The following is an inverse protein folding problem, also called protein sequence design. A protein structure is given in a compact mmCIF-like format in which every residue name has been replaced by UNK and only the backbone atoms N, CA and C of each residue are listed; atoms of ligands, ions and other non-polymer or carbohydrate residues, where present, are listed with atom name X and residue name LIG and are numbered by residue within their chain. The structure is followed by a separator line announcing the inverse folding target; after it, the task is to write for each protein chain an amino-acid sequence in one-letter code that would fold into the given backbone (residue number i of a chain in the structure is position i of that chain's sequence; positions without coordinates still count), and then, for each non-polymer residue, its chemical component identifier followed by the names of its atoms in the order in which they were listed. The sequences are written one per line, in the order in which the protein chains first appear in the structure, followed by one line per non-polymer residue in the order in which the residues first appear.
data_IF_199313452674
#
_entry.id   IF_199313452674
#
_cell.length_a   1.000
_cell.length_b   1.000
_cell.length_c   1.000
_cell.angle_alpha   90.00
_cell.angle_beta   90.00
_cell.angle_gamma   90.00
#
_symmetry.space_group_name_H-M   'P 1'
#
loop_
_entity.id
_entity.type
_entity.pdbx_description
1 polymer ?
#
# COMPACT_ATOMS: atom_id res chain seq x y z
N UNK A 1 -33.51 14.54 17.65
CA UNK A 1 -32.06 15.03 16.65
C UNK A 1 -31.21 13.70 16.64
N UNK A 2 -31.61 12.82 15.76
CA UNK A 2 -30.85 11.35 15.10
C UNK A 2 -29.90 11.97 13.57
N UNK A 3 -28.57 11.83 13.75
CA UNK A 3 -27.54 12.25 12.44
C UNK A 3 -28.16 11.21 12.06
N UNK A 4 -28.47 10.92 11.06
CA UNK A 4 -28.05 10.18 10.16
C UNK A 4 -26.55 9.80 9.25
N UNK A 5 -26.12 8.41 9.59
CA UNK A 5 -25.28 7.81 9.22
C UNK A 5 -25.21 7.74 7.54
N UNK A 6 -24.42 8.40 6.91
CA UNK A 6 -24.04 8.41 5.39
C UNK A 6 -23.83 6.94 5.30
N UNK A 7 -24.72 6.25 3.97
CA UNK A 7 -24.49 4.88 3.88
C UNK A 7 -22.77 4.53 3.29
N UNK A 8 -22.19 3.77 3.46
CA UNK A 8 -21.09 3.36 3.42
C UNK A 8 -21.09 3.11 1.53
N UNK A 9 -20.17 3.65 0.63
CA UNK A 9 -20.14 4.23 -0.80
C UNK A 9 -19.47 2.61 -1.05
N UNK A 10 -21.12 2.11 -1.42
CA UNK A 10 -20.22 0.41 -1.91
C UNK A 10 -19.17 0.94 -3.53
N UNK A 11 -18.17 0.06 -3.45
CA UNK A 11 -16.98 0.47 -4.33
C UNK A 11 -17.35 0.04 -5.62
N UNK A 12 -18.46 -0.43 -6.16
CA UNK A 12 -18.87 -0.73 -7.48
C UNK A 12 -19.78 0.40 -8.03
N UNK A 13 -19.86 1.80 -7.08
CA UNK A 13 -20.57 2.67 -7.63
C UNK A 13 -19.38 3.84 -8.29
N UNK A 14 -18.17 3.63 -8.24
CA UNK A 14 -17.19 4.66 -8.58
C UNK A 14 -16.92 4.18 -10.08
N UNK A 15 -17.19 3.13 -10.80
CA UNK A 15 -16.67 2.50 -12.12
C UNK A 15 -18.43 2.85 -13.00
N UNK A 16 -19.45 3.09 -12.78
CA UNK A 16 -21.00 2.85 -13.50
C UNK A 16 -20.62 3.93 -14.31
N UNK A 17 -20.75 3.56 -15.94
CA UNK A 17 -21.18 4.35 -16.89
C UNK A 17 -21.00 5.98 -17.10
N UNK A 18 -20.11 6.30 -17.65
CA UNK A 18 -19.71 7.70 -18.45
C UNK A 18 -20.14 8.86 -17.06
N UNK A 19 -19.12 9.08 -16.61
CA UNK A 19 -17.94 9.97 -16.21
C UNK A 19 -17.00 10.22 -17.74
N UNK A 20 -16.62 11.72 -17.69
CA UNK A 20 -15.79 11.29 -18.40
C UNK A 20 -14.41 12.00 -17.57
N UNK A 21 -13.68 11.28 -17.04
CA UNK A 21 -12.44 10.97 -16.18
C UNK A 21 -11.40 12.86 -16.59
N UNK A 22 -11.76 13.25 -15.73
CA UNK A 22 -10.12 14.05 -15.62
C UNK A 22 -9.16 13.59 -14.95
N UNK A 23 -7.83 13.20 -15.67
CA UNK A 23 -6.60 13.32 -15.23
C UNK A 23 -6.47 13.87 -13.38
N UNK A 24 -6.94 14.62 -13.36
CA UNK A 24 -6.85 15.48 -11.81
C UNK A 24 -7.77 14.91 -10.47
N UNK A 25 -8.50 14.40 -11.13
CA UNK A 25 -9.43 13.31 -9.89
C UNK A 25 -8.80 12.24 -9.62
N UNK A 26 -7.88 11.80 -10.71
CA UNK A 26 -7.11 10.60 -10.74
C UNK A 26 -6.03 10.54 -9.76
N UNK A 27 -5.04 11.98 -9.77
CA UNK A 27 -3.71 12.60 -9.02
C UNK A 27 -4.07 12.63 -7.72
N UNK A 28 -5.44 13.20 -7.21
CA UNK A 28 -5.85 13.27 -6.12
C UNK A 28 -6.37 12.53 -5.25
N UNK A 29 -7.09 11.07 -5.92
CA UNK A 29 -7.16 9.96 -5.12
C UNK A 29 -6.04 9.02 -4.84
N UNK A 30 -5.07 9.15 -5.88
CA UNK A 30 -3.38 8.45 -5.70
C UNK A 30 -2.94 9.59 -4.54
N UNK A 31 -3.30 10.38 -4.14
CA UNK A 31 -2.41 11.22 -2.89
C UNK A 31 -3.25 10.90 -2.36
N UNK A 32 -4.44 10.00 -1.94
CA UNK A 32 -5.42 10.01 -0.55
C UNK A 32 -4.29 8.45 -0.59
N UNK A 33 -4.32 7.53 -1.03
CA UNK A 33 -3.59 6.73 -1.15
C UNK A 33 -2.58 6.54 -0.77
N UNK A 34 -1.23 7.18 -1.14
CA UNK A 34 -0.20 8.14 -0.68
C UNK A 34 -0.12 8.03 0.33
N UNK A 35 -1.02 9.32 0.88
CA UNK A 35 -1.48 9.03 2.44
C UNK A 35 -1.83 8.31 3.73
N UNK A 36 -2.72 7.62 3.19
CA UNK A 36 -3.31 6.56 3.89
C UNK A 36 -2.06 5.51 4.13
N UNK A 37 -0.34 4.82 3.00
CA UNK A 37 0.66 4.42 3.01
C UNK A 37 1.74 5.36 4.30
N UNK A 38 1.19 6.89 4.21
CA UNK A 38 2.34 7.42 5.12
C UNK A 38 1.59 6.79 6.79
N UNK A 39 0.46 6.69 6.85
CA UNK A 39 -0.05 6.55 8.34
C UNK A 39 0.55 5.01 8.80
N UNK A 40 0.28 4.06 7.37
CA UNK A 40 0.82 3.01 7.60
C UNK A 40 2.26 2.73 8.49
N UNK A 41 3.22 3.43 7.59
CA UNK A 41 4.66 3.88 7.73
C UNK A 41 5.03 4.49 9.57
N UNK A 42 4.06 5.34 9.81
CA UNK A 42 4.08 5.97 11.38
C UNK A 42 3.60 5.29 12.15
N UNK A 43 2.64 4.47 12.09
CA UNK A 43 2.12 3.49 12.95
C UNK A 43 3.53 2.45 12.76
N UNK A 44 3.60 1.67 12.18
CA UNK A 44 4.70 1.13 11.96
C UNK A 44 6.16 1.76 12.82
N UNK A 45 6.62 2.80 12.68
CA UNK A 45 7.87 3.92 12.98
C UNK A 45 8.01 4.21 14.47
N UNK A 46 6.22 4.31 14.72
CA UNK A 46 5.34 4.32 16.31
C UNK A 46 5.97 2.94 17.05
N UNK A 47 5.79 1.74 16.89
CA UNK A 47 5.80 0.69 17.19
C UNK A 47 7.41 0.56 17.47
N UNK A 48 7.78 0.31 16.81
CA UNK A 48 9.27 -0.03 16.61
C UNK A 48 10.22 1.46 17.94
N UNK A 49 9.50 2.02 18.47
CA UNK A 49 10.25 2.50 19.72
C UNK A 49 9.41 2.34 20.75
N UNK A 50 8.36 1.32 21.15
CA UNK A 50 7.79 1.42 21.77
C UNK A 50 8.63 0.36 23.05
N UNK A 51 8.53 -0.18 24.23
CA UNK A 51 9.08 -0.91 24.99
C UNK A 51 9.02 -2.14 24.48
N UNK A 52 7.59 -2.91 24.38
CA UNK A 52 7.22 -4.04 23.61
C UNK A 52 7.02 -3.61 22.18
N UNK A 53 7.53 -4.05 21.34
CA UNK A 53 7.01 -4.04 19.80
C UNK A 53 6.58 -5.13 19.13
N UNK A 54 5.55 -4.72 19.04
CA UNK A 54 4.63 -6.02 17.93
C UNK A 54 4.94 -6.36 16.50
N UNK A 55 5.89 -7.06 16.40
CA UNK A 55 6.71 -7.16 15.29
C UNK A 55 5.56 -7.58 14.16
N UNK A 56 4.89 -8.63 14.52
CA UNK A 56 3.64 -8.69 13.26
C UNK A 56 2.98 -7.86 13.34
N UNK A 57 2.13 -6.95 13.70
CA UNK A 57 1.16 -5.83 13.35
C UNK A 57 2.38 -4.48 12.61
N UNK A 58 3.63 -4.24 13.20
CA UNK A 58 4.65 -3.81 12.27
C UNK A 58 4.89 -4.49 10.96
N UNK A 59 5.19 -5.53 10.79
CA UNK A 59 5.21 -5.93 9.09
C UNK A 59 3.82 -6.45 9.03
N UNK A 60 3.29 -6.37 9.28
CA UNK A 60 1.43 -5.97 8.48
C UNK A 60 1.31 -4.34 8.07
N UNK A 61 1.54 -3.44 8.82
CA UNK A 61 1.54 -2.31 8.15
C UNK A 61 2.87 -1.73 7.05
N UNK A 62 3.97 -2.43 7.29
CA UNK A 62 5.01 -2.35 6.16
C UNK A 62 4.28 -2.85 4.76
N UNK A 63 3.58 -4.38 5.14
CA UNK A 63 3.20 -4.98 3.69
C UNK A 63 1.73 -3.94 3.24
N UNK A 64 0.94 -3.20 4.03
CA UNK A 64 -0.34 -2.63 4.12
C UNK A 64 0.54 -1.39 3.27
N UNK A 65 1.74 -0.54 3.67
CA UNK A 65 1.87 1.02 3.09
C UNK A 65 2.48 0.60 2.03
N UNK A 66 3.33 -0.83 1.26
CA UNK A 66 3.71 -0.95 0.16
C UNK A 66 2.76 -1.46 -0.91
N UNK A 67 1.61 -1.81 -0.10
CA UNK A 67 0.09 -2.21 -1.24
C UNK A 67 -0.40 -0.99 -1.97
N UNK A 68 -0.44 0.19 -0.18
CA UNK A 68 -1.41 1.33 -0.95
C UNK A 68 -0.51 2.12 -1.91
N UNK A 69 1.10 2.13 -1.66
CA UNK A 69 1.57 2.73 -2.94
C UNK A 69 1.71 2.38 -4.17
N UNK A 70 2.14 1.14 -4.25
CA UNK A 70 1.42 0.20 -5.43
C UNK A 70 0.25 0.43 -6.40
N UNK A 71 -0.87 0.64 -5.58
CA UNK A 71 -2.10 1.37 -6.16
C UNK A 71 -2.60 2.28 -6.25
N UNK A 72 -1.60 3.58 -5.78
CA UNK A 72 -1.39 4.80 -5.66
C UNK A 72 -0.82 4.52 -7.12
N UNK A 73 0.25 4.02 -7.37
CA UNK A 73 1.41 4.23 -8.76
C UNK A 73 -0.45 4.17 -10.35
N UNK A 74 -0.47 2.78 -9.99
CA UNK A 74 -1.89 2.08 -10.70
C UNK A 74 -2.44 3.20 -10.89
N UNK A 75 -3.26 4.12 -10.11
CA UNK A 75 -4.04 4.82 -9.96
C UNK A 75 -3.63 6.35 -11.07
N UNK A 76 -2.89 7.04 -9.94
CA UNK A 76 -2.29 7.80 -11.06
C UNK A 76 -1.92 8.04 -12.84
N UNK A 77 -1.65 6.29 -13.23
CA UNK A 77 -1.49 6.27 -14.37
C UNK A 77 -2.74 5.72 -15.20
N UNK A 78 -4.34 6.12 -14.38
CA UNK A 78 -5.74 5.45 -14.97
C UNK A 78 -6.10 4.34 -14.84
N UNK A 79 -5.17 3.75 -14.32
CA UNK A 79 -5.51 1.90 -14.22
C UNK A 79 -5.99 1.46 -13.12
N UNK A 80 -7.47 0.98 -12.94
CA UNK A 80 -8.15 0.91 -11.79
C UNK A 80 -6.97 -0.30 -10.94
N UNK A 81 -7.13 -0.15 -9.50
CA UNK A 81 -6.37 -0.88 -8.87
C UNK A 81 -6.98 -2.43 -8.39
N UNK A 82 -6.63 -3.32 -8.97
CA UNK A 82 -6.96 -4.68 -8.19
C UNK A 82 -7.54 -4.54 -7.11
N UNK A 83 -8.76 -5.40 -6.38
CA UNK A 83 -8.96 -5.76 -5.62
C UNK A 83 -8.42 -7.19 -5.13
N UNK A 84 -6.92 -7.05 -4.38
CA UNK A 84 -6.02 -7.89 -4.53
C UNK A 84 -5.15 -7.71 -3.28
N UNK A 85 -4.72 -8.27 -2.19
CA UNK A 85 -3.75 -8.09 -1.57
C UNK A 85 -2.32 -8.49 -2.02
N UNK A 86 -2.33 -9.52 -2.82
CA UNK A 86 -1.40 -9.93 -3.40
C UNK A 86 -0.25 -8.74 -4.37
N UNK A 87 1.26 -8.28 -3.44
CA UNK A 87 1.96 -6.87 -4.00
C UNK A 87 2.40 -7.65 -5.51
N UNK A 88 2.89 -8.86 -5.57
CA UNK A 88 3.49 -9.30 -7.27
C UNK A 88 2.33 -9.55 -8.21
N UNK A 89 1.02 -9.68 -7.89
CA UNK A 89 -0.04 -9.34 -8.68
C UNK A 89 -0.25 -8.02 -9.22
N UNK A 90 -0.05 -7.15 -8.13
CA UNK A 90 -0.10 -5.81 -8.40
C UNK A 90 1.11 -5.31 -9.37
N UNK A 91 1.92 -5.71 -8.66
CA UNK A 91 3.55 -5.49 -9.94
C UNK A 91 3.51 -6.37 -11.36
N UNK A 92 2.70 -7.21 -11.61
CA UNK A 92 2.43 -7.40 -13.24
C UNK A 92 1.79 -6.67 -13.39
N UNK A 93 0.87 -5.80 -13.22
CA UNK A 93 0.20 -4.61 -13.61
C UNK A 93 0.94 -3.79 -13.62
N UNK A 94 1.76 -3.07 -13.17
CA UNK A 94 2.81 -1.69 -12.99
C UNK A 94 3.99 -2.19 -14.44
N UNK A 95 3.85 -3.21 -14.40
CA UNK A 95 5.07 -3.46 -15.28
C UNK A 95 4.75 -3.51 -16.80
N UNK A 96 3.34 -3.08 -16.98
CA UNK A 96 3.08 -2.86 -18.00
C UNK A 96 2.66 -1.22 -18.35
N UNK A 97 2.95 -0.02 -17.41
CA UNK A 97 3.09 0.73 -17.44
C UNK A 97 4.96 1.28 -17.72
N UNK A 98 5.70 0.65 -16.20
CA UNK A 98 6.75 0.76 -15.89
C UNK A 98 7.53 -0.71 -15.89
N UNK A 99 8.43 -0.82 -17.09
CA UNK A 99 9.14 -2.18 -16.93
C UNK A 99 10.39 -2.19 -15.88
N UNK A 100 11.04 -0.89 -15.48
CA UNK A 100 11.59 -0.42 -14.63
C UNK A 100 11.24 -1.03 -13.18
N UNK A 101 9.66 -0.96 -13.25
CA UNK A 101 9.79 -1.46 -11.71
C UNK A 101 9.99 -2.78 -11.47
N UNK A 102 10.05 -3.63 -12.31
CA UNK A 102 10.77 -5.17 -11.86
C UNK A 102 11.99 -5.10 -10.89
N UNK A 103 12.73 -4.25 -10.83
CA UNK A 103 13.57 -3.90 -9.51
C UNK A 103 12.74 -4.46 -7.99
N UNK A 104 11.51 -4.10 -8.20
CA UNK A 104 10.91 -4.31 -6.57
C UNK A 104 10.72 -5.47 -6.60
N UNK A 105 10.47 -6.44 -7.47
CA UNK A 105 10.21 -7.52 -7.06
C UNK A 105 10.85 -8.70 -5.83
N UNK A 106 12.00 -8.79 -5.75
CA UNK A 106 12.42 -9.28 -4.32
C UNK A 106 12.05 -8.66 -3.48
N UNK A 107 12.08 -6.85 -3.28
CA UNK A 107 11.26 -6.37 -2.03
C UNK A 107 9.91 -6.60 -1.65
N UNK A 108 9.45 -6.95 -3.29
CA UNK A 108 8.18 -7.25 -2.53
C UNK A 108 7.80 -8.90 -2.12
N UNK A 109 8.60 -9.54 -2.64
CA UNK A 109 8.17 -11.17 -2.15
C UNK A 109 8.49 -11.39 -0.55
N UNK A 110 9.63 -10.27 0.47
CA UNK A 110 9.84 -9.77 1.49
C UNK A 110 9.03 -9.93 2.57
N UNK A 111 7.79 -8.78 1.66
CA UNK A 111 6.66 -8.48 2.26
C UNK A 111 5.17 -9.22 2.19
N UNK A 112 5.08 -10.14 1.27
CA UNK A 112 3.93 -10.87 0.66
C UNK A 112 3.49 -11.89 1.83
N UNK A 113 4.03 -12.57 2.94
CA UNK A 113 3.54 -13.11 4.27
C UNK A 113 3.19 -12.25 4.84
N UNK A 114 3.34 -11.29 5.29
CA UNK A 114 2.63 -10.14 6.04
C UNK A 114 0.85 -10.21 5.96
N UNK A 115 0.61 -10.15 4.36
CA UNK A 115 -0.53 -9.95 4.38
C UNK A 115 -1.47 -10.90 4.93
N UNK A 116 -1.04 -11.96 4.91
CA UNK A 116 -1.99 -12.86 5.21
C UNK A 116 -1.31 -14.16 6.73
N UNK A 117 0.15 -14.14 6.27
CA UNK A 117 0.46 -15.39 7.42
C UNK A 117 0.07 -14.96 8.84
N UNK A 118 0.75 -13.66 9.24
CA UNK A 118 0.68 -13.34 11.12
C UNK A 118 -0.93 -12.92 11.62
N UNK A 119 -1.52 -12.99 11.05
CA UNK A 119 -3.09 -13.43 11.28
C UNK A 119 -3.97 -14.11 12.12
N UNK A 120 -3.14 -15.83 11.99
CA UNK A 120 -3.33 -16.81 12.63
C UNK A 120 -2.23 -16.91 13.37
N UNK A 121 -2.92 -17.38 15.00
CA UNK A 121 -1.87 -17.28 15.75
C UNK A 121 -1.20 -18.73 15.88
N UNK A 122 -0.62 -19.09 14.55
CA UNK A 122 -0.39 -20.28 14.41
C UNK A 122 1.09 -19.95 14.44
N UNK A 123 2.44 -21.00 16.12
CA UNK A 123 3.41 -20.32 16.10
C UNK A 123 4.47 -20.62 15.27
N UNK A 124 4.43 -20.33 14.34
CA UNK A 124 5.09 -20.94 12.95
C UNK A 124 5.69 -19.83 12.34
N UNK A 125 5.37 -18.80 12.46
CA UNK A 125 5.60 -17.31 11.91
C UNK A 125 5.47 -16.06 12.57
N UNK A 126 5.92 -15.98 13.66
CA UNK A 126 6.02 -15.19 14.50
C UNK A 126 7.28 -14.10 14.04
N UNK A 127 6.82 -12.66 13.23
CA UNK A 127 8.67 -12.06 12.99
C UNK A 127 9.02 -11.80 13.83
N UNK A 128 10.70 -11.85 13.49
CA UNK A 128 11.53 -11.30 14.78
C UNK A 128 12.16 -9.68 14.45
N UNK A 129 12.65 -8.72 15.04
CA UNK A 129 13.22 -7.92 15.09
C UNK A 129 13.75 -7.63 13.69
N UNK A 130 14.57 -8.72 13.02
CA UNK A 130 15.68 -8.70 12.11
C UNK A 130 14.61 -8.69 10.78
N UNK A 131 13.43 -9.13 11.02
CA UNK A 131 12.12 -9.38 9.74
C UNK A 131 11.75 -8.42 10.24
N UNK A 132 11.17 -7.45 11.12
CA UNK A 132 10.78 -6.25 11.10
C UNK A 132 11.61 -5.08 10.17
N UNK A 133 12.89 -5.09 10.94
CA UNK A 133 13.76 -4.21 9.86
C UNK A 133 13.81 -4.47 8.91
N UNK A 134 13.99 -5.22 8.21
CA UNK A 134 13.64 -5.92 6.75
C UNK A 134 12.12 -5.55 5.94
N UNK A 135 11.05 -5.57 6.53
CA UNK A 135 9.81 -5.47 6.18
C UNK A 135 9.92 -3.65 6.34
N UNK A 136 10.20 -3.14 7.15
CA UNK A 136 10.25 -1.63 7.36
C UNK A 136 11.39 -1.07 6.15
N UNK A 137 12.49 -1.60 6.04
CA UNK A 137 13.33 -1.16 4.65
C UNK A 137 12.41 -1.43 3.54
N UNK A 138 11.89 -2.83 3.53
CA UNK A 138 11.30 -2.97 1.90
C UNK A 138 10.08 -2.13 1.73
N UNK A 139 9.59 -1.35 2.49
CA UNK A 139 8.45 -0.58 2.48
C UNK A 139 9.04 0.77 2.28
N UNK A 140 10.28 1.03 2.98
CA UNK A 140 10.76 2.54 2.05
C UNK A 140 11.19 2.62 0.78
N UNK A 141 11.74 1.25 0.75
CA UNK A 141 12.02 1.41 -0.99
C UNK A 141 11.00 1.29 -1.68
N UNK A 142 10.18 0.42 -1.71
CA UNK A 142 8.48 0.72 -2.89
C UNK A 142 8.29 2.38 -2.73
N UNK A 143 8.20 3.23 -0.90
CA UNK A 143 7.53 4.08 -0.98
C UNK A 143 8.67 5.68 -1.97
N UNK A 144 10.21 5.18 -1.74
CA UNK A 144 11.03 5.77 -2.63
C UNK A 144 11.01 5.52 -4.05
N UNK A 145 10.69 4.73 -4.71
CA UNK A 145 10.72 4.21 -5.99
C UNK A 145 9.42 4.81 -6.01
N UNK A 146 8.29 5.13 -5.94
CA UNK A 146 7.02 5.95 -6.16
C UNK A 146 7.17 7.69 -6.26
N UNK A 147 8.17 7.77 -5.36
CA UNK A 147 8.30 9.58 -5.09
C UNK A 147 9.54 9.62 -6.09
N UNK A 148 10.10 8.72 -7.18
CA UNK A 148 11.30 9.33 -7.99
C UNK A 148 10.41 8.86 -9.52
N UNK A 149 9.28 8.02 -8.95
CA UNK A 149 8.63 7.39 -10.92
C UNK A 149 7.26 8.35 -10.81
N UNK A 150 6.76 8.73 -9.70
CA UNK A 150 5.38 9.30 -9.54
C UNK A 150 5.29 11.01 -9.26
N UNK A 151 6.39 11.69 -9.27
CA UNK A 151 6.56 12.98 -8.39
C UNK A 151 5.28 14.03 -8.16
N UNK A 152 3.95 14.07 -9.22
CA UNK A 152 2.77 14.57 -9.22
C UNK A 152 2.07 14.33 -8.35
N UNK A 153 2.12 13.44 -7.07
CA UNK A 153 1.65 12.58 -6.11
C UNK A 153 2.51 13.07 -4.96
N UNK A 154 3.25 13.92 -4.65
CA UNK A 154 3.97 14.48 -3.84
C UNK A 154 3.88 16.46 -3.97
N UNK A 155 3.43 16.74 -4.94
CA UNK A 155 3.73 17.80 -5.25
C UNK A 155 2.43 18.47 -4.25
N UNK A 156 2.35 20.27 -4.00
CA UNK A 156 1.22 20.97 -3.66
C UNK A 156 0.24 21.08 -4.36
#
# INVERSE_FOLDING_TARGET
KKAARAPFRSFQLYYGKERQFMPEDEIQIAKQWAAKADNDLLDADNNLKSEKIPYDTVCFHCQQAAEKILKAYLIANQKPHPITHDLLLILEQILSLNPEAERLRDTLVILTPYAVEIRYPDDYFMPTDQDTAEARKAAAEVYQWLKSTCPAIFSE
#
